data_IF_004712817859
#
_entry.id   IF_004712817859
#
_cell.length_a   1.000
_cell.length_b   1.000
_cell.length_c   1.000
_cell.angle_alpha   90.00
_cell.angle_beta   90.00
_cell.angle_gamma   90.00
#
_symmetry.space_group_name_H-M   'P 1'
#
loop_
_entity.id
_entity.type
_entity.pdbx_description
1 polymer ?
#
# COMPACT_ATOMS: atom_id res chain seq x y z
N UNK A 1 34.97 2.53 19.54
CA UNK A 1 34.69 2.36 18.34
C UNK A 1 33.46 1.41 18.59
N UNK A 2 32.59 1.40 18.64
CA UNK A 2 31.08 0.49 18.65
C UNK A 2 30.59 0.34 17.28
N UNK A 3 31.08 -0.88 16.65
CA UNK A 3 30.14 -1.18 15.87
C UNK A 3 28.86 -1.55 15.48
N UNK A 4 28.16 -0.53 14.57
CA UNK A 4 27.27 -0.93 14.48
C UNK A 4 26.71 -2.17 14.04
N UNK A 5 25.94 -2.76 14.24
CA UNK A 5 25.43 -4.23 13.46
C UNK A 5 25.01 -4.30 12.57
N UNK A 6 25.77 -5.11 11.49
CA UNK A 6 25.68 -5.33 9.95
C UNK A 6 23.95 -5.91 10.07
N UNK A 7 22.94 -4.99 9.74
CA UNK A 7 21.47 -5.51 9.23
C UNK A 7 21.57 -6.31 7.99
N UNK A 8 21.43 -7.77 8.04
CA UNK A 8 21.47 -8.64 7.03
C UNK A 8 20.63 -7.71 6.12
N UNK A 9 20.57 -7.51 4.91
CA UNK A 9 19.58 -6.86 3.80
C UNK A 9 18.17 -8.35 3.98
N UNK A 10 16.92 -7.20 4.38
CA UNK A 10 15.94 -8.53 4.23
C UNK A 10 15.84 -8.91 3.01
N UNK A 11 15.68 -10.28 2.76
CA UNK A 11 15.83 -11.40 1.66
C UNK A 11 14.46 -11.02 1.19
N UNK A 12 14.17 -10.30 0.39
CA UNK A 12 13.16 -10.05 -0.43
C UNK A 12 12.60 -11.35 -0.78
N UNK A 13 11.55 -12.05 0.35
CA UNK A 13 10.90 -14.26 -0.53
C UNK A 13 10.03 -13.50 -1.62
N UNK A 14 9.93 -13.55 -2.46
CA UNK A 14 9.71 -13.65 -3.70
C UNK A 14 8.25 -14.81 -3.07
N UNK A 15 7.07 -13.88 -3.75
CA UNK A 15 5.40 -14.44 -2.92
C UNK A 15 5.58 -15.55 -3.76
N UNK A 16 5.09 -16.98 -3.39
CA UNK A 16 4.34 -18.34 -4.35
C UNK A 16 2.72 -17.61 -4.68
N UNK A 17 2.91 -17.65 -5.96
CA UNK A 17 1.63 -17.12 -5.82
C UNK A 17 0.66 -18.07 -6.63
N UNK A 18 0.66 -19.29 -6.34
CA UNK A 18 0.27 -20.48 -6.50
C UNK A 18 -0.16 -20.84 -4.91
N UNK A 19 0.79 -20.27 -4.44
CA UNK A 19 0.46 -20.44 -2.88
C UNK A 19 -0.41 -19.74 -2.31
N UNK A 20 -0.19 -18.64 -2.18
CA UNK A 20 -1.02 -17.27 -2.60
C UNK A 20 -2.69 -17.66 -2.92
N UNK A 21 -2.80 -17.56 -3.98
CA UNK A 21 -4.18 -18.19 -4.62
C UNK A 21 -4.87 -18.99 -3.87
N UNK A 22 -4.19 -20.61 -3.77
CA UNK A 22 -4.59 -21.43 -3.06
C UNK A 22 -5.07 -20.98 -0.97
N UNK A 23 -4.58 -20.05 -0.50
CA UNK A 23 -5.20 -19.88 0.41
C UNK A 23 -5.93 -18.76 0.62
N UNK A 24 -6.07 -18.13 -0.82
CA UNK A 24 -6.70 -16.59 -0.54
C UNK A 24 -8.30 -16.78 -0.26
N UNK A 25 -8.98 -17.18 0.01
CA UNK A 25 -10.46 -17.59 0.86
C UNK A 25 -10.92 -17.90 2.40
N UNK A 26 -9.24 -17.66 2.82
CA UNK A 26 -9.02 -18.61 4.52
C UNK A 26 -9.18 -17.79 5.36
N UNK A 27 -10.34 -18.07 6.17
CA UNK A 27 -10.76 -17.13 7.79
C UNK A 27 -9.62 -16.78 8.15
N UNK A 28 -8.14 -17.56 8.05
CA UNK A 28 -7.19 -16.85 8.71
C UNK A 28 -6.94 -14.96 8.23
N UNK A 29 -7.05 -14.68 7.39
CA UNK A 29 -7.04 -13.18 7.05
C UNK A 29 -8.13 -12.76 7.50
N UNK A 30 -8.88 -13.00 8.34
CA UNK A 30 -9.96 -12.29 8.94
C UNK A 30 -9.66 -11.60 10.35
N UNK A 31 -8.86 -11.19 10.61
CA UNK A 31 -7.93 -10.93 11.84
C UNK A 31 -8.37 -9.84 12.44
N UNK A 32 -9.02 -8.85 11.93
CA UNK A 32 -10.25 -7.65 12.17
C UNK A 32 -9.37 -6.29 11.77
N UNK A 33 -9.64 -5.09 12.40
CA UNK A 33 -9.59 -3.80 12.21
C UNK A 33 -8.56 -3.38 12.83
N UNK A 34 -8.03 -1.98 12.21
CA UNK A 34 -7.09 -1.05 12.68
C UNK A 34 -7.52 -0.81 14.54
N UNK A 35 -6.49 -0.68 15.27
CA UNK A 35 -6.82 -0.20 16.14
C UNK A 35 -7.25 1.40 16.62
N UNK A 36 -7.00 2.11 15.44
CA UNK A 36 -7.16 3.54 15.54
C UNK A 36 -7.62 3.62 14.34
N UNK A 37 -8.42 5.01 13.89
CA UNK A 37 -8.28 5.34 12.80
C UNK A 37 -7.41 6.26 12.09
N UNK A 38 -6.86 6.02 10.88
CA UNK A 38 -6.43 6.81 10.23
C UNK A 38 -6.82 7.86 9.40
N UNK A 39 -5.63 8.50 8.84
CA UNK A 39 -5.66 10.23 7.81
C UNK A 39 -6.28 9.13 6.46
N UNK A 40 -6.86 9.62 5.80
CA UNK A 40 -6.62 9.21 4.08
C UNK A 40 -5.52 9.71 3.34
N UNK A 41 -4.41 8.29 2.61
CA UNK A 41 -3.62 9.05 2.32
C UNK A 41 -3.02 9.78 0.71
N UNK A 42 -4.24 10.42 0.69
CA UNK A 42 -4.47 11.06 -0.21
C UNK A 42 -4.87 12.68 0.25
N UNK A 43 -4.79 13.55 -0.31
CA UNK A 43 -5.18 14.86 -0.02
C UNK A 43 -6.72 14.96 -0.40
N UNK A 44 -7.44 15.49 0.73
CA UNK A 44 -9.14 15.48 1.20
C UNK A 44 -9.55 16.94 0.61
N UNK A 45 -8.77 17.87 0.16
CA UNK A 45 -9.18 19.67 -0.26
C UNK A 45 -9.01 19.06 -1.83
N UNK A 46 -9.01 18.07 -2.48
CA UNK A 46 -9.04 17.80 -4.06
C UNK A 46 -9.85 16.85 -4.45
N UNK A 47 -10.99 16.97 -5.50
CA UNK A 47 -11.74 16.24 -5.99
C UNK A 47 -11.51 15.63 -7.20
N UNK A 48 -11.57 14.69 -6.72
CA UNK A 48 -11.05 13.00 -7.53
C UNK A 48 -12.18 12.33 -8.72
N UNK A 49 -12.74 13.47 -8.72
CA UNK A 49 -14.41 12.04 -9.17
C UNK A 49 -13.90 11.98 -10.47
N UNK A 50 -14.06 13.23 -11.36
CA UNK A 50 -13.81 12.98 -13.26
C UNK A 50 -12.83 11.91 -12.77
N UNK A 51 -11.35 12.14 -12.66
CA UNK A 51 -10.46 10.80 -12.78
C UNK A 51 -10.54 9.70 -12.18
N UNK A 52 -11.02 9.05 -11.18
CA UNK A 52 -11.99 8.00 -10.86
C UNK A 52 -13.15 7.50 -12.11
N UNK A 53 -13.57 8.31 -12.23
CA UNK A 53 -15.06 8.24 -13.29
C UNK A 53 -14.10 7.72 -14.87
N UNK A 54 -13.08 8.45 -15.15
CA UNK A 54 -12.40 7.88 -16.37
C UNK A 54 -11.28 6.71 -15.85
N UNK A 55 -10.45 6.49 -14.77
CA UNK A 55 -9.67 4.89 -14.35
C UNK A 55 -10.82 3.66 -14.05
N UNK A 56 -12.40 4.03 -13.31
CA UNK A 56 -12.68 2.84 -13.32
C UNK A 56 -13.41 2.54 -14.57
N UNK A 57 -12.85 2.56 -15.54
CA UNK A 57 -13.73 2.05 -17.31
C UNK A 57 -12.69 0.76 -16.89
N UNK A 58 -13.88 0.10 -17.36
CA UNK A 58 -13.33 -1.85 -17.66
C UNK A 58 -13.30 -2.33 -16.38
N UNK A 59 -13.48 -1.59 -15.19
CA UNK A 59 -13.82 -2.33 -13.82
C UNK A 59 -15.11 -2.46 -13.88
N UNK A 60 -15.42 -3.87 -13.18
CA UNK A 60 -16.73 -4.40 -12.74
C UNK A 60 -17.57 -3.51 -12.05
N UNK A 61 -18.41 -3.01 -12.21
CA UNK A 61 -19.52 -2.38 -11.27
C UNK A 61 -19.43 -2.80 -9.88
N UNK A 62 -19.63 -3.66 -9.79
CA UNK A 62 -19.95 -4.71 -8.37
C UNK A 62 -18.31 -4.90 -7.49
N UNK A 63 -16.81 -4.67 -8.46
CA UNK A 63 -15.68 -4.22 -7.84
C UNK A 63 -15.59 -2.81 -7.54
N UNK A 64 -16.35 -2.14 -7.75
CA UNK A 64 -16.02 -0.46 -6.91
C UNK A 64 -16.95 -0.39 -6.26
N UNK A 65 -16.51 0.68 -5.16
CA UNK A 65 -16.86 1.45 -4.27
C UNK A 65 -16.44 2.82 -3.30
N UNK A 66 -16.52 3.14 -2.84
CA UNK A 66 -16.60 4.44 -1.84
C UNK A 66 -16.04 3.98 -0.29
N UNK A 67 -14.80 4.59 -0.24
CA UNK A 67 -14.25 5.11 0.97
C UNK A 67 -14.19 6.69 1.35
N UNK A 68 -14.79 7.06 1.95
CA UNK A 68 -15.18 8.82 1.91
C UNK A 68 -15.49 8.93 0.67
N UNK A 69 -15.05 10.33 0.46
CA UNK A 69 -14.75 10.95 -0.79
C UNK A 69 -13.90 10.14 -2.02
N UNK A 70 -13.40 8.93 -2.10
CA UNK A 70 -12.86 8.81 -2.92
C UNK A 70 -13.54 7.64 -3.82
N UNK A 71 -13.24 7.17 -4.86
CA UNK A 71 -13.45 5.66 -5.38
C UNK A 71 -12.44 5.00 -5.05
N UNK A 72 -12.74 3.34 -4.95
CA UNK A 72 -11.99 2.24 -4.43
C UNK A 72 -12.53 1.89 -5.42
N UNK A 73 -11.22 0.08 -5.93
CA UNK A 73 -11.66 -1.37 -6.68
C UNK A 73 -10.96 -2.41 -5.52
N UNK A 74 -11.95 -3.48 -5.70
CA UNK A 74 -11.75 -4.77 -5.08
C UNK A 74 -10.45 -5.16 -5.27
N UNK A 75 -9.91 -5.47 -6.32
CA UNK A 75 -9.02 -5.95 -7.39
C UNK A 75 -8.67 -7.61 -6.92
N UNK A 76 -9.93 -8.09 -7.23
CA UNK A 76 -10.04 -9.67 -6.50
C UNK A 76 -8.85 -10.35 -7.03
N UNK A 77 -8.03 -10.39 -7.88
CA UNK A 77 -7.12 -10.44 -8.04
C UNK A 77 -5.49 -10.54 -7.43
N UNK A 78 -5.52 -9.71 -6.80
CA UNK A 78 -4.27 -9.08 -5.87
C UNK A 78 -4.57 -8.82 -4.63
N UNK A 79 -5.54 -8.10 -4.45
CA UNK A 79 -6.45 -8.28 -2.57
C UNK A 79 -6.77 -9.63 -2.15
N UNK A 80 -5.71 -10.53 -2.09
CA UNK A 80 -6.06 -11.62 -1.84
C UNK A 80 -5.17 -12.09 -0.70
N UNK A 81 -5.57 -13.23 0.23
CA UNK A 81 -4.41 -13.98 1.56
C UNK A 81 -3.99 -12.48 2.52
N UNK A 82 -2.55 -12.59 2.58
CA UNK A 82 -2.30 -11.41 3.30
C UNK A 82 -2.82 -9.88 3.19
N UNK A 83 -3.02 -10.10 1.68
CA UNK A 83 -3.34 -8.35 1.50
C UNK A 83 -5.01 -8.04 1.07
N UNK A 84 -5.59 -8.92 1.94
CA UNK A 84 -7.24 -8.92 1.63
C UNK A 84 -7.93 -7.85 1.81
N UNK A 85 -7.42 -7.20 2.83
CA UNK A 85 -7.88 -5.43 3.22
C UNK A 85 -7.19 -4.45 2.63
N UNK A 86 -6.39 -4.71 1.86
CA UNK A 86 -5.84 -3.65 0.70
C UNK A 86 -6.79 -2.34 0.03
N UNK A 87 -6.95 -1.21 -0.32
CA UNK A 87 -7.59 -0.38 -1.02
C UNK A 87 -6.59 -0.26 -1.95
N UNK A 88 -7.46 0.17 -3.44
CA UNK A 88 -7.08 1.17 -4.46
C UNK A 88 -8.06 2.19 -4.99
N UNK A 89 -7.34 3.03 -4.30
CA UNK A 89 -8.18 4.52 -4.78
C UNK A 89 -7.68 4.87 -6.04
N UNK A 90 -8.95 5.31 -6.56
CA UNK A 90 -8.69 5.70 -8.15
C UNK A 90 -8.46 6.76 -8.38
N UNK A 91 -7.34 7.54 -8.31
CA UNK A 91 -5.97 8.81 -8.65
C UNK A 91 -5.66 8.76 -9.40
N UNK A 92 -5.46 9.76 -10.40
CA UNK A 92 -4.35 9.93 -11.35
C UNK A 92 -2.82 9.97 -11.26
N UNK A 93 -2.08 9.12 -11.74
CA UNK A 93 -0.44 9.77 -11.74
C UNK A 93 -0.37 11.03 -11.25
N UNK A 94 0.83 11.27 -10.48
CA UNK A 94 1.57 12.56 -9.63
C UNK A 94 0.47 13.19 -8.63
N UNK A 95 -0.31 12.21 -8.15
CA UNK A 95 -1.27 12.65 -6.88
C UNK A 95 -0.44 12.35 -5.71
N UNK A 96 -0.55 13.96 -5.05
CA UNK A 96 0.45 13.64 -3.59
C UNK A 96 0.32 12.47 -2.81
N UNK A 97 0.34 11.90 -1.87
CA UNK A 97 0.86 10.88 -1.05
C UNK A 97 1.36 11.20 0.24
N UNK A 98 0.18 10.95 1.02
CA UNK A 98 0.25 11.33 2.09
C UNK A 98 0.38 10.62 3.56
N UNK A 99 1.17 10.59 4.53
CA UNK A 99 1.45 10.02 5.56
C UNK A 99 0.09 9.81 6.26
N UNK A 100 -0.33 8.23 6.49
CA UNK A 100 -1.64 8.06 7.11
C UNK A 100 -2.13 8.11 8.54
N UNK A 101 -0.88 8.03 9.26
CA UNK A 101 -0.32 8.42 10.62
C UNK A 101 1.20 8.32 10.71
N UNK A 102 1.39 9.09 11.46
CA UNK A 102 3.03 9.31 12.26
C UNK A 102 3.38 7.65 12.83
N UNK A 103 4.79 7.98 12.07
CA UNK A 103 5.69 7.16 12.64
C UNK A 103 6.72 6.76 11.93
N UNK A 104 7.90 5.52 11.52
CA UNK A 104 8.45 5.84 11.29
C UNK A 104 8.75 4.88 10.03
N UNK A 105 10.05 5.74 8.86
CA UNK A 105 9.81 5.21 7.62
C UNK A 105 10.72 3.64 7.65
N UNK A 106 10.18 2.44 7.12
CA UNK A 106 11.49 1.15 7.75
C UNK A 106 11.73 0.66 6.48
N UNK A 107 11.29 0.88 5.11
CA UNK A 107 11.12 -0.01 4.01
C UNK A 107 10.65 1.61 3.14
N UNK A 108 12.03 1.50 1.77
CA UNK A 108 11.54 1.98 0.59
C UNK A 108 11.98 1.67 -0.89
N UNK A 109 11.71 1.72 -1.51
CA UNK A 109 11.69 1.25 -3.23
C UNK A 109 11.31 2.15 -3.83
N UNK A 110 12.53 2.90 -4.98
CA UNK A 110 11.96 4.15 -5.27
C UNK A 110 12.22 4.60 -6.92
N UNK A 111 12.79 3.06 -7.65
CA UNK A 111 13.83 3.35 -8.98
C UNK A 111 13.18 3.16 -10.11
N UNK A 112 11.95 1.49 -9.95
CA UNK A 112 11.60 1.20 -11.11
C UNK A 112 10.89 1.88 -11.41
N UNK A 113 10.69 1.71 -13.02
CA UNK A 113 9.77 2.54 -14.10
C UNK A 113 8.99 1.87 -14.70
N UNK A 114 9.33 -0.05 -14.84
CA UNK A 114 8.45 -0.55 -15.72
C UNK A 114 7.08 -1.23 -14.83
N UNK A 115 6.60 -1.37 -15.37
CA UNK A 115 4.56 -1.94 -14.84
C UNK A 115 4.20 -2.28 -16.20
N UNK A 116 3.29 -3.06 -15.92
CA UNK A 116 2.26 -3.95 -16.84
C UNK A 116 1.22 -4.48 -16.34
N UNK A 117 -0.18 -4.84 -17.07
CA UNK A 117 -1.20 -6.04 -16.43
C UNK A 117 -1.08 -7.35 -16.12
N UNK A 118 0.24 -7.88 -16.26
CA UNK A 118 0.61 -9.26 -15.91
C UNK A 118 1.49 -9.46 -14.71
N UNK A 119 1.66 -10.69 -13.90
CA UNK A 119 2.67 -10.74 -12.99
C UNK A 119 3.57 -10.71 -13.37
N UNK A 120 4.63 -10.65 -14.50
CA UNK A 120 5.46 -10.66 -14.47
C UNK A 120 6.59 -8.92 -14.07
N UNK A 121 5.21 -8.37 -13.89
CA UNK A 121 6.17 -6.51 -13.39
C UNK A 121 5.49 -7.05 -11.81
N UNK A 122 5.58 -7.54 -10.98
CA UNK A 122 5.19 -7.72 -9.54
C UNK A 122 6.68 -7.73 -8.72
N UNK A 123 7.32 -7.62 -9.25
CA UNK A 123 8.62 -7.55 -8.67
C UNK A 123 9.23 -5.47 -8.74
N UNK A 124 8.51 -5.38 -9.54
CA UNK A 124 9.26 -3.77 -10.20
C UNK A 124 7.95 -2.97 -9.82
N UNK A 125 8.02 -2.94 -8.52
CA UNK A 125 6.43 -2.11 -7.55
C UNK A 125 7.46 -1.19 -7.24
N UNK A 126 7.52 0.26 -6.89
CA UNK A 126 7.86 1.63 -5.89
C UNK A 126 6.98 1.36 -4.82
N UNK A 127 7.32 1.37 -3.69
CA UNK A 127 6.76 1.56 -2.63
C UNK A 127 7.44 1.91 -1.35
N UNK A 128 6.88 2.87 -0.31
CA UNK A 128 7.43 3.03 1.43
C UNK A 128 6.29 2.46 2.21
N UNK A 129 7.20 2.21 3.17
CA UNK A 129 6.27 1.23 4.51
C UNK A 129 6.78 2.20 5.72
N UNK A 130 5.79 2.47 6.55
CA UNK A 130 5.80 3.53 7.61
C UNK A 130 5.60 2.37 8.98
N UNK A 131 6.10 2.34 9.66
CA UNK A 131 5.81 1.66 11.03
C UNK A 131 5.33 2.79 12.18
N UNK A 132 3.97 2.36 12.53
CA UNK A 132 3.91 3.25 13.59
C UNK A 132 3.85 2.85 14.99
N UNK A 133 3.87 3.98 15.80
CA UNK A 133 4.06 3.38 17.56
C UNK A 133 3.33 2.59 17.79
N UNK A 134 1.65 2.15 17.68
CA UNK A 134 0.94 1.31 17.88
C UNK A 134 1.75 -0.29 17.51
N UNK A 135 2.27 -0.30 16.54
CA UNK A 135 3.11 -1.81 15.66
C UNK A 135 2.51 -1.86 14.62
N UNK A 136 1.28 -1.31 14.22
CA UNK A 136 0.84 -1.35 12.95
C UNK A 136 1.83 -0.89 11.51
N UNK A 137 1.45 -1.42 10.82
CA UNK A 137 2.31 -0.62 9.45
C UNK A 137 1.49 -0.08 8.38
N UNK A 138 1.56 1.13 7.40
CA UNK A 138 0.97 1.52 6.55
C UNK A 138 2.07 1.29 5.10
N UNK A 139 1.62 0.70 4.04
CA UNK A 139 2.71 0.75 2.90
C UNK A 139 1.97 1.53 2.19
N UNK A 140 2.64 2.43 0.94
CA UNK A 140 2.08 3.13 -0.09
C UNK A 140 2.33 2.44 -1.06
N UNK A 141 1.82 1.63 -2.17
CA UNK A 141 2.67 1.08 -3.50
C UNK A 141 2.25 1.70 -4.80
N UNK A 142 2.28 1.45 -5.57
CA UNK A 142 2.66 1.94 -7.13
C UNK A 142 3.28 3.60 -7.23
N UNK A 143 4.70 3.73 -6.88
CA UNK A 143 4.77 4.96 -6.41
C UNK A 143 4.98 5.81 -7.70
N UNK A 144 5.72 6.66 -7.77
CA UNK A 144 6.14 7.29 -9.01
C UNK A 144 7.41 7.30 -8.73
N UNK A 145 8.43 6.95 -9.46
CA UNK A 145 9.62 7.06 -9.22
C UNK A 145 10.46 8.35 -8.99
N UNK A 146 11.15 7.65 -7.90
CA UNK A 146 12.35 9.03 -7.32
C UNK A 146 11.47 10.09 -6.63
N UNK A 147 10.11 9.65 -6.75
CA UNK A 147 9.20 10.52 -5.81
C UNK A 147 9.40 10.82 -4.06
N UNK A 148 9.64 9.45 -3.98
CA UNK A 148 10.34 9.94 -2.16
C UNK A 148 11.50 10.07 -1.94
N UNK A 149 12.18 10.24 -3.19
CA UNK A 149 13.82 11.04 -2.92
C UNK A 149 13.36 12.02 -3.07
N UNK A 150 12.65 13.21 -4.07
CA UNK A 150 11.93 14.53 -3.84
C UNK A 150 12.02 15.12 -2.83
N UNK A 151 11.19 14.14 -1.89
CA UNK A 151 10.69 14.72 -0.81
C UNK A 151 12.30 15.41 0.39
N UNK A 152 13.01 14.53 0.04
CA UNK A 152 14.47 14.63 1.12
C UNK A 152 14.44 13.93 1.72
N UNK A 153 13.27 12.65 2.00
CA UNK A 153 13.40 11.49 3.34
C UNK A 153 14.06 10.91 3.52
N UNK A 154 14.73 9.73 4.36
CA UNK A 154 15.14 8.84 4.34
C UNK A 154 14.59 7.75 5.29
N UNK A 155 15.05 6.22 5.00
CA UNK A 155 14.63 4.99 5.82
C UNK A 155 14.73 5.90 7.45
N UNK A 156 14.42 5.49 8.30
CA UNK A 156 14.63 5.75 9.83
C UNK A 156 14.03 7.29 10.24
N UNK A 157 13.83 8.25 9.17
CA UNK A 157 13.17 9.30 9.26
C UNK A 157 11.68 9.18 9.93
N UNK A 158 10.97 10.15 11.11
CA UNK A 158 9.95 10.24 11.75
C UNK A 158 9.30 10.77 11.18
N UNK A 159 8.10 10.36 10.52
CA UNK A 159 6.90 11.34 9.51
C UNK A 159 5.90 12.03 10.44
N UNK A 160 5.10 12.84 10.38
CA UNK A 160 3.98 13.16 10.54
C UNK A 160 2.80 12.70 10.20
N UNK A 161 1.51 12.53 10.98
CA UNK A 161 0.58 12.56 10.04
C UNK A 161 -0.27 13.57 9.23
N UNK A 162 -0.45 13.34 7.86
CA UNK A 162 -0.83 14.24 7.03
C UNK A 162 0.51 14.83 6.28
N UNK A 163 1.83 14.56 6.64
CA UNK A 163 3.11 14.88 5.41
C UNK A 163 2.99 14.19 4.33
N UNK A 164 3.72 14.94 3.28
CA UNK A 164 3.70 14.67 2.04
C UNK A 164 5.01 13.66 2.19
N UNK A 165 5.02 12.42 1.09
CA UNK A 165 5.76 11.74 1.98
C UNK A 165 6.27 10.91 0.25
N UNK A 166 5.31 10.96 -0.71
CA UNK A 166 5.93 10.54 -2.25
C UNK A 166 4.46 10.78 -3.26
N UNK A 167 4.57 10.74 -4.10
CA UNK A 167 3.44 10.79 -5.59
C UNK A 167 3.13 9.35 -6.07
N UNK A 168 1.54 9.37 -6.34
CA UNK A 168 1.20 8.19 -6.99
C UNK A 168 2.01 8.22 -8.37
N UNK A 169 2.13 6.88 -8.72
CA UNK A 169 2.54 6.66 -10.20
C UNK A 169 2.42 5.48 -10.45
N UNK A 170 2.58 4.83 -11.64
CA UNK A 170 2.57 3.35 -12.59
C UNK A 170 3.62 2.79 -12.20
N UNK A 171 4.19 1.64 -11.20
CA UNK A 171 5.17 1.00 -11.09
C UNK A 171 4.42 -0.37 -11.10
N UNK A 172 5.05 -1.66 -10.94
CA UNK A 172 4.84 -2.72 -10.46
C UNK A 172 3.45 -3.62 -11.83
N UNK A 173 3.00 -4.35 -11.32
CA UNK A 173 1.68 -5.38 -11.33
C UNK A 173 0.55 -4.13 -11.36
N UNK A 174 -0.04 -3.57 -12.22
CA UNK A 174 -1.45 -2.91 -12.71
C UNK A 174 -1.08 -2.23 -13.89
N UNK A 175 -2.51 -2.24 -14.63
CA UNK A 175 -3.18 -2.02 -15.46
C UNK A 175 -3.40 -0.05 -15.63
N UNK A 176 -3.88 0.42 -14.62
CA UNK A 176 -4.42 1.86 -14.24
C UNK A 176 -3.69 2.51 -13.17
N UNK A 177 -3.68 3.72 -12.91
CA UNK A 177 -3.13 5.11 -12.52
C UNK A 177 -4.03 4.49 -10.56
N UNK A 178 -3.69 4.09 -9.85
CA UNK A 178 -4.28 4.22 -8.56
C UNK A 178 -3.12 4.20 -7.17
N UNK A 179 -3.38 4.45 -6.57
CA UNK A 179 -2.69 4.56 -5.13
C UNK A 179 -3.35 3.17 -4.51
N UNK A 180 -2.24 2.00 -4.12
CA UNK A 180 -2.62 0.77 -3.51
C UNK A 180 -2.09 1.12 -2.11
N UNK A 181 -3.28 0.86 -1.46
CA UNK A 181 -2.38 1.08 0.18
C UNK A 181 -3.29 0.17 1.21
N UNK A 182 -2.39 -0.30 2.09
CA UNK A 182 -2.49 -1.11 3.13
C UNK A 182 -1.95 -0.92 4.38
N UNK A 183 -2.38 -1.31 5.22
CA UNK A 183 -2.42 -1.39 6.88
C UNK A 183 -2.27 -2.44 7.32
N UNK A 184 -1.05 -3.40 7.45
CA UNK A 184 -0.88 -4.71 7.99
C UNK A 184 0.20 -4.55 9.41
N UNK A 185 -0.30 -5.95 10.28
CA UNK A 185 1.11 -6.03 10.96
C UNK A 185 1.74 -7.43 10.81
N UNK A 186 3.35 -7.06 10.97
CA UNK A 186 4.04 -8.24 11.05
C UNK A 186 4.15 -8.90 12.55
N UNK A 187 3.76 -10.35 11.98
CA UNK A 187 3.46 -11.31 12.46
C UNK A 187 3.14 -12.99 12.14
N UNK A 188 3.30 -14.10 12.07
CA UNK A 188 2.99 -15.21 11.81
C UNK A 188 1.93 -16.03 11.67
N UNK A 189 0.69 -15.91 11.38
CA UNK A 189 -0.76 -16.63 11.63
C UNK A 189 -0.33 -18.33 11.45
N UNK A 190 -0.86 -18.77 12.36
CA UNK A 190 -1.02 -20.53 12.43
C UNK A 190 -1.84 -20.68 11.15
N UNK A 191 -1.08 -21.22 10.50
CA UNK A 191 -1.11 -21.95 8.94
C UNK A 191 -0.51 -20.69 7.85
N UNK A 192 -0.06 -19.72 7.92
CA UNK A 192 0.29 -18.78 6.89
C UNK A 192 1.71 -19.12 6.96
N UNK A 193 2.00 -19.02 5.72
CA UNK A 193 3.34 -18.99 4.87
C UNK A 193 3.79 -17.63 5.29
N UNK A 194 3.44 -16.10 5.21
CA UNK A 194 3.93 -15.20 5.50
C UNK A 194 4.21 -15.09 6.81
N UNK A 195 4.91 -13.85 6.80
CA UNK A 195 5.02 -13.26 8.25
C UNK A 195 4.05 -11.88 8.65
N UNK A 196 2.92 -11.51 7.73
CA UNK A 196 2.24 -10.25 7.89
C UNK A 196 1.02 -10.84 7.51
N UNK A 197 -0.09 -9.68 8.31
CA UNK A 197 -1.39 -9.95 7.47
C UNK A 197 -1.95 -8.54 7.66
N UNK A 198 -2.83 -8.14 6.43
CA UNK A 198 -3.93 -6.93 6.40
C UNK A 198 -4.74 -6.66 7.95
N UNK A 199 -5.00 -5.54 8.09
CA UNK A 199 -6.08 -5.02 8.39
C UNK A 199 -7.11 -4.62 7.82
N UNK A 200 -8.49 -4.18 8.54
CA UNK A 200 -9.58 -3.44 7.81
C UNK A 200 -9.28 -2.36 7.99
N UNK A 201 -9.15 -1.48 7.55
CA UNK A 201 -8.59 0.29 7.61
C UNK A 201 -9.92 1.02 8.21
N UNK A 202 -9.94 1.39 9.15
CA UNK A 202 -10.76 2.56 10.18
C UNK A 202 -9.88 4.08 9.17
N UNK A 203 -11.18 4.91 8.84
CA UNK A 203 -10.89 6.05 8.39
C UNK A 203 -11.29 7.51 8.97
N UNK A 204 -10.73 8.24 8.99
CA UNK A 204 -11.10 9.48 9.86
C UNK A 204 -11.97 10.00 8.99
N UNK A 205 -13.20 10.80 9.11
CA UNK A 205 -14.05 11.21 8.17
C UNK A 205 -14.27 12.72 8.64
N UNK A 206 -13.41 13.27 9.50
CA UNK A 206 -13.39 14.73 10.19
C UNK A 206 -13.29 15.10 9.18
#
# INVERSE_FOLDING_TARGET
MNSVPSTKPYKREVLDMDELRGLADNPMWDQGETEKAYRFPLPTDKDFSADASNLAKGIPEDQLYRVGQFVAAKSPNSHIGPFKWAIDFLVPDDTEVLAAESGQIVEVVDSFTEWGPTEQFRDKLNYLTIRHDNGEHSQYCHLAPNSFRETGLMVGDRIEKGQVIARVGKTGWTDRDHLHFIVFRVGKLAGSPYGFYSLRVWFDTQ
#
